data_IF_268787675360
#
_entry.id   IF_268787675360
#
_cell.length_a   1.000
_cell.length_b   1.000
_cell.length_c   1.000
_cell.angle_alpha   90.00
_cell.angle_beta   90.00
_cell.angle_gamma   90.00
#
_symmetry.space_group_name_H-M   'P 1'
#
loop_
_entity.id
_entity.type
_entity.pdbx_description
1 polymer ?
#
# COMPACT_ATOMS: atom_id res chain seq x y z
N UNK A 1 26.03 10.43 -6.18
CA UNK A 1 25.13 10.10 -6.12
C UNK A 1 23.88 11.25 -6.15
N UNK A 2 23.14 10.98 -7.02
CA UNK A 2 21.92 12.20 -7.34
C UNK A 2 20.58 12.07 -6.47
N UNK A 3 20.69 12.81 -5.66
CA UNK A 3 19.49 12.98 -4.27
C UNK A 3 18.82 14.01 -5.18
N UNK A 4 18.06 13.01 -6.31
CA UNK A 4 16.69 14.38 -6.72
C UNK A 4 15.77 14.36 -5.59
N UNK A 5 15.44 15.72 -5.49
CA UNK A 5 14.59 16.63 -4.95
C UNK A 5 13.16 16.03 -5.24
N UNK A 6 12.30 15.01 -4.99
CA UNK A 6 11.02 14.53 -5.67
C UNK A 6 10.07 15.18 -4.18
N UNK A 7 9.24 15.97 -5.10
CA UNK A 7 8.61 17.01 -4.37
C UNK A 7 7.57 15.98 -3.82
N UNK A 8 7.35 16.58 -2.60
CA UNK A 8 6.71 15.63 -1.85
C UNK A 8 5.21 15.18 -2.03
N UNK A 9 4.39 14.49 -3.00
CA UNK A 9 3.54 13.54 -3.14
C UNK A 9 3.99 12.51 -1.95
N UNK A 10 3.41 12.01 -1.00
CA UNK A 10 3.26 11.07 -0.48
C UNK A 10 2.73 9.94 -1.63
N UNK A 11 3.93 8.90 -1.72
CA UNK A 11 3.65 7.81 -2.44
C UNK A 11 2.75 6.73 -1.60
N UNK A 12 2.29 5.92 -2.45
CA UNK A 12 1.48 4.45 -1.74
C UNK A 12 2.66 3.78 -0.60
N UNK A 13 3.82 3.72 -1.47
CA UNK A 13 4.57 3.49 -0.34
C UNK A 13 5.31 3.99 1.13
N UNK A 14 5.30 5.43 1.36
CA UNK A 14 5.32 6.25 2.08
C UNK A 14 3.75 5.92 3.33
N UNK A 15 2.59 5.70 2.59
CA UNK A 15 1.39 5.32 3.26
C UNK A 15 1.22 3.86 3.82
N UNK A 16 2.02 2.91 3.57
CA UNK A 16 2.38 1.74 3.20
C UNK A 16 3.31 1.97 4.41
N UNK A 17 4.25 2.13 4.25
CA UNK A 17 5.40 2.69 5.13
C UNK A 17 5.63 2.65 6.91
N UNK A 18 3.85 3.75 6.84
CA UNK A 18 3.51 3.91 7.65
C UNK A 18 2.96 3.10 8.94
N UNK A 19 2.17 2.29 7.94
CA UNK A 19 1.64 0.97 8.78
C UNK A 19 2.51 0.24 10.26
N UNK A 20 1.86 -0.38 10.79
CA UNK A 20 2.87 -1.22 12.04
C UNK A 20 2.78 -2.77 11.01
N UNK A 21 3.69 -3.58 11.33
CA UNK A 21 4.42 -5.00 10.60
C UNK A 21 3.18 -5.70 10.65
N UNK A 22 1.88 -5.66 11.22
CA UNK A 22 0.89 -6.53 11.69
C UNK A 22 0.04 -6.31 10.22
N UNK A 23 -0.44 -5.04 9.98
CA UNK A 23 -0.92 -4.28 9.21
C UNK A 23 -0.74 -4.17 8.05
N UNK A 24 0.90 -4.21 7.70
CA UNK A 24 1.35 -4.36 6.58
C UNK A 24 1.02 -5.69 5.80
N UNK A 25 1.20 -6.93 6.67
CA UNK A 25 0.74 -8.14 6.59
C UNK A 25 -0.71 -8.42 5.98
N UNK A 26 -1.28 -7.64 6.77
CA UNK A 26 -2.42 -8.37 6.13
C UNK A 26 -3.14 -7.30 5.15
N UNK A 27 -3.05 -5.99 5.04
CA UNK A 27 -2.82 -5.10 4.10
C UNK A 27 -2.34 -5.87 2.66
N UNK A 28 -0.81 -6.64 2.51
CA UNK A 28 -0.46 -7.09 1.06
C UNK A 28 -1.33 -8.34 1.36
N UNK A 29 -1.59 -9.06 2.16
CA UNK A 29 -2.02 -10.86 2.27
C UNK A 29 -3.50 -10.27 1.31
N UNK A 30 -4.49 -9.58 1.41
CA UNK A 30 -5.59 -9.54 1.37
C UNK A 30 -5.76 -8.71 -0.08
N UNK A 31 -4.75 -7.56 0.02
CA UNK A 31 -4.57 -7.08 -1.83
C UNK A 31 -4.25 -8.01 -2.58
N UNK A 32 -3.10 -8.47 -2.05
CA UNK A 32 -2.72 -10.11 -3.06
C UNK A 32 -3.98 -11.01 -3.56
N UNK A 33 -4.22 -11.38 -2.24
CA UNK A 33 -5.80 -12.60 -2.61
C UNK A 33 -6.68 -11.86 -3.43
N UNK A 34 -7.36 -10.06 -3.49
CA UNK A 34 -7.98 -9.42 -4.11
C UNK A 34 -7.61 -9.17 -5.40
N UNK A 35 -6.27 -9.35 -5.59
CA UNK A 35 -5.74 -8.68 -7.53
C UNK A 35 -5.01 -9.87 -8.18
N UNK A 36 -5.21 -10.75 -7.17
CA UNK A 36 -4.25 -12.55 -7.83
C UNK A 36 -2.91 -12.08 -7.69
N UNK A 37 -2.03 -10.64 -7.34
CA UNK A 37 -0.91 -10.32 -7.79
C UNK A 37 0.09 -11.48 -6.90
N UNK A 38 1.60 -11.62 -7.63
CA UNK A 38 2.41 -12.07 -7.13
C UNK A 38 3.04 -11.30 -6.00
N UNK A 39 4.22 -11.85 -5.15
CA UNK A 39 4.53 -11.03 -3.93
C UNK A 39 5.22 -10.37 -4.23
N UNK A 40 6.38 -10.54 -5.40
CA UNK A 40 7.51 -9.70 -6.64
C UNK A 40 6.70 -8.84 -6.74
N UNK A 41 5.91 -9.02 -7.53
CA UNK A 41 4.90 -8.04 -9.07
C UNK A 41 4.72 -6.58 -7.42
N UNK A 42 3.80 -6.88 -6.46
CA UNK A 42 3.72 -6.35 -5.33
C UNK A 42 4.79 -4.85 -4.83
N UNK A 43 6.08 -5.70 -4.42
CA UNK A 43 7.12 -5.21 -3.97
C UNK A 43 7.58 -4.23 -4.94
N UNK A 44 8.06 -4.77 -6.75
CA UNK A 44 8.38 -4.03 -7.55
C UNK A 44 7.12 -2.90 -7.85
N UNK A 45 6.14 -2.79 -8.04
CA UNK A 45 5.11 -2.13 -8.03
C UNK A 45 5.05 -0.74 -6.90
N UNK A 46 5.34 -0.94 -5.46
CA UNK A 46 5.46 -0.23 -4.47
C UNK A 46 6.40 0.22 -4.41
N UNK A 47 7.56 -0.17 -4.98
CA UNK A 47 8.93 1.01 -5.31
C UNK A 47 9.09 1.65 -6.12
N UNK A 48 8.38 1.49 -7.38
CA UNK A 48 8.03 1.89 -8.41
C UNK A 48 7.10 3.01 -8.87
N UNK A 49 6.48 2.74 -7.84
CA UNK A 49 4.89 3.38 -7.88
C UNK A 49 3.88 2.97 -9.19
N UNK A 50 4.09 2.29 -9.96
CA UNK A 50 3.59 1.30 -11.21
C UNK A 50 2.30 0.90 -11.36
N UNK A 51 1.38 1.16 -9.90
CA UNK A 51 -0.01 0.87 -9.66
C UNK A 51 -0.74 1.55 -10.44
N UNK A 52 -1.51 0.91 -11.09
CA UNK A 52 -2.87 0.96 -12.09
C UNK A 52 -3.61 1.63 -11.11
N UNK A 53 -4.74 2.66 -11.84
CA UNK A 53 -5.46 2.98 -11.20
C UNK A 53 -6.83 2.83 -10.32
N UNK A 54 -7.27 1.47 -10.71
CA UNK A 54 -7.41 0.30 -10.04
C UNK A 54 -7.16 0.04 -9.07
N UNK A 55 -6.20 -0.18 -9.12
CA UNK A 55 -5.23 -1.04 -8.01
C UNK A 55 -4.92 -0.06 -7.21
N UNK A 56 -4.47 1.14 -7.29
CA UNK A 56 -3.99 2.45 -6.35
C UNK A 56 -5.44 2.67 -5.56
N UNK A 57 -6.60 3.01 -6.50
CA UNK A 57 -7.64 2.61 -5.72
C UNK A 57 -8.05 1.48 -4.16
N UNK A 58 -7.89 0.45 -5.15
CA UNK A 58 -7.91 -0.96 -4.11
C UNK A 58 -7.01 -0.69 -3.08
N UNK A 59 -5.81 -0.01 -2.89
CA UNK A 59 -4.71 -0.10 -2.11
C UNK A 59 -5.07 0.89 -1.02
N UNK A 60 -5.49 2.47 -1.81
CA UNK A 60 -5.91 3.74 -0.98
C UNK A 60 -7.10 3.09 0.17
N UNK A 61 -8.12 2.50 -0.36
CA UNK A 61 -8.88 1.37 0.32
C UNK A 61 -8.63 1.36 1.41
N UNK A 62 -7.73 -0.06 1.15
CA UNK A 62 -7.25 -1.01 2.15
C UNK A 62 -6.71 0.14 3.29
N UNK A 63 -5.59 0.57 2.86
CA UNK A 63 -4.79 1.55 3.88
C UNK A 63 -5.80 2.10 5.26
N UNK A 64 -6.52 3.16 4.34
CA UNK A 64 -7.44 3.44 5.32
C UNK A 64 -8.01 2.52 5.68
N UNK A 65 -8.75 1.30 5.70
CA UNK A 65 -9.15 0.37 6.36
C UNK A 65 -8.35 -0.02 7.35
N UNK A 66 -6.66 -0.50 7.63
CA UNK A 66 -6.02 -0.99 8.23
C UNK A 66 -5.10 0.56 9.40
N UNK A 67 -5.40 1.43 8.39
CA UNK A 67 -4.64 2.86 9.60
C UNK A 67 -6.25 3.12 10.55
N UNK A 68 -7.22 2.85 10.65
CA UNK A 68 -8.37 3.40 11.18
C UNK A 68 -8.54 2.02 12.27
N UNK A 69 -7.71 2.12 13.29
CA UNK A 69 -7.78 1.03 14.58
C UNK A 69 -9.73 0.62 14.88
N UNK A 70 -10.52 -0.48 13.81
CA UNK A 70 -11.68 -0.63 14.05
C UNK A 70 -11.86 -0.60 15.08
N UNK A 71 -12.79 0.41 14.31
CA UNK A 71 -14.11 1.26 15.52
C UNK A 71 -15.19 0.75 14.20
N UNK A 72 -15.90 -0.14 14.99
CA UNK A 72 -17.39 -0.78 14.75
C UNK A 72 -17.25 -2.30 13.44
N UNK A 73 -17.16 -2.76 14.73
CA UNK A 73 -17.86 -4.39 14.88
C UNK A 73 -18.71 -4.45 15.51
N UNK A 74 -19.61 -3.72 15.95
CA UNK A 74 -20.76 -4.00 17.16
C UNK A 74 -22.18 -4.55 16.20
#
# INVERSE_FOLDING_TARGET
MKKTEESQKMVLKDHYDALSEEDKIALRKEYMDATGMAYTTFYMKLRTDSFRPLERNLFEKLISDHKVPSLVKA
#
